data_IF_012137412687
#
_entry.id   IF_012137412687
#
_cell.length_a   1.000
_cell.length_b   1.000
_cell.length_c   1.000
_cell.angle_alpha   90.00
_cell.angle_beta   90.00
_cell.angle_gamma   90.00
#
_symmetry.space_group_name_H-M   'P 1'
#
loop_
_entity.id
_entity.type
_entity.pdbx_description
1 polymer ?
#
# COMPACT_ATOMS: atom_id res chain seq x y z
N UNK A 1 -19.50 -24.12 13.53
CA UNK A 1 -20.65 -24.25 14.20
C UNK A 1 -21.23 -22.92 14.10
N UNK A 2 -22.35 -22.65 13.92
CA UNK A 2 -23.20 -21.06 13.75
C UNK A 2 -22.68 -20.33 15.47
N UNK A 3 -22.12 -19.56 15.25
CA UNK A 3 -21.96 -18.75 16.72
C UNK A 3 -23.57 -18.02 16.92
N UNK A 4 -24.54 -17.58 18.29
CA UNK A 4 -25.88 -17.70 17.33
C UNK A 4 -25.87 -16.05 16.91
N UNK A 5 -26.33 -15.72 16.05
CA UNK A 5 -26.68 -14.29 15.32
C UNK A 5 -27.65 -13.87 16.40
N UNK A 6 -29.05 -14.50 16.61
CA UNK A 6 -29.96 -14.37 17.77
C UNK A 6 -29.55 -14.06 19.05
N UNK A 7 -28.32 -14.31 20.02
CA UNK A 7 -28.12 -13.49 20.61
C UNK A 7 -28.03 -12.05 20.56
N UNK A 8 -27.36 -11.62 19.70
CA UNK A 8 -26.93 -10.57 18.76
C UNK A 8 -28.15 -8.85 19.03
N UNK A 9 -29.19 -9.98 18.01
CA UNK A 9 -30.59 -9.61 17.89
C UNK A 9 -31.00 -9.33 18.83
N UNK A 10 -31.38 -10.30 19.96
CA UNK A 10 -32.22 -9.93 21.38
C UNK A 10 -31.42 -8.48 22.28
N UNK A 11 -30.29 -8.42 22.27
CA UNK A 11 -29.44 -7.47 22.95
C UNK A 11 -30.19 -5.97 22.43
N UNK A 12 -30.18 -6.10 20.73
CA UNK A 12 -30.33 -4.77 20.05
C UNK A 12 -32.17 -4.50 20.32
N UNK A 13 -32.82 -5.55 20.63
CA UNK A 13 -34.43 -5.17 20.65
C UNK A 13 -34.83 -5.12 22.51
N UNK A 14 -33.86 -5.00 23.30
CA UNK A 14 -33.76 -5.18 24.70
C UNK A 14 -33.46 -3.77 25.30
N UNK A 15 -32.22 -3.02 24.65
CA UNK A 15 -31.90 -2.18 24.89
C UNK A 15 -31.67 -0.89 23.99
N UNK A 16 -31.90 -0.80 22.86
CA UNK A 16 -32.15 -0.18 22.01
C UNK A 16 -30.44 0.44 21.58
N UNK A 17 -30.27 1.01 20.79
CA UNK A 17 -29.09 1.27 20.06
C UNK A 17 -27.94 2.47 20.98
N UNK A 18 -28.52 2.54 22.19
CA UNK A 18 -27.70 3.68 22.89
C UNK A 18 -27.72 2.99 24.09
N UNK A 19 -27.49 1.61 24.29
CA UNK A 19 -27.35 1.32 25.45
C UNK A 19 -26.42 0.37 25.60
N UNK A 20 -25.09 0.06 24.72
CA UNK A 20 -24.23 -1.23 24.54
C UNK A 20 -23.01 -0.24 25.29
N UNK A 21 -22.46 -0.62 26.33
CA UNK A 21 -21.35 -0.17 26.82
C UNK A 21 -19.72 -0.95 26.29
N UNK A 22 -19.61 -0.05 25.33
CA UNK A 22 -18.35 -0.91 24.54
C UNK A 22 -17.44 -2.06 25.61
N UNK A 23 -17.41 -1.54 27.13
CA UNK A 23 -16.70 -2.65 28.10
C UNK A 23 -17.08 -4.48 28.07
N UNK A 24 -18.25 -4.55 26.81
CA UNK A 24 -18.01 -5.83 26.70
C UNK A 24 -17.21 -6.51 25.16
N UNK A 25 -16.22 -5.59 24.68
CA UNK A 25 -15.37 -7.03 24.06
C UNK A 25 -14.23 -6.22 24.65
N UNK A 26 -13.63 -7.12 25.09
CA UNK A 26 -12.01 -7.63 25.46
C UNK A 26 -11.27 -8.77 24.41
N UNK A 27 -10.27 -8.04 23.69
CA UNK A 27 -9.60 -8.48 23.08
C UNK A 27 -9.14 -10.56 23.68
N UNK A 28 -9.44 -10.18 24.90
CA UNK A 28 -8.55 -11.75 25.42
C UNK A 28 -9.96 -12.69 25.34
N UNK A 29 -11.06 -12.70 25.27
CA UNK A 29 -12.52 -13.27 25.00
C UNK A 29 -12.62 -13.60 24.09
N UNK A 30 -12.06 -13.44 22.91
CA UNK A 30 -12.03 -13.75 21.53
C UNK A 30 -10.84 -14.90 20.88
N UNK A 31 -10.94 -15.68 20.33
CA UNK A 31 -10.18 -16.49 19.51
C UNK A 31 -8.96 -16.02 18.66
N UNK A 32 -8.25 -16.18 18.00
CA UNK A 32 -7.57 -15.62 17.17
C UNK A 32 -8.02 -15.80 15.72
N UNK A 33 -8.54 -17.16 15.58
CA UNK A 33 -9.63 -17.26 14.45
C UNK A 33 -10.63 -16.22 14.23
N UNK A 34 -11.41 -16.10 15.11
CA UNK A 34 -12.71 -15.16 14.99
C UNK A 34 -11.48 -13.32 14.69
N UNK A 35 -9.88 -13.36 15.55
CA UNK A 35 -9.42 -12.02 14.99
C UNK A 35 -9.12 -12.19 13.65
N UNK A 36 -8.32 -13.05 13.38
CA UNK A 36 -7.98 -12.84 11.62
C UNK A 36 -8.89 -12.85 10.48
N UNK A 37 -10.21 -13.58 11.10
CA UNK A 37 -11.36 -13.33 10.06
C UNK A 37 -11.75 -11.89 9.82
N UNK A 38 -12.19 -11.18 10.74
CA UNK A 38 -12.88 -10.45 11.55
C UNK A 38 -11.83 -9.09 10.75
N UNK A 39 -10.66 -9.19 11.26
CA UNK A 39 -9.54 -8.01 11.18
C UNK A 39 -8.21 -8.06 10.72
N UNK A 40 -8.04 -9.21 10.33
CA UNK A 40 -7.40 -9.70 9.29
C UNK A 40 -5.60 -9.89 9.93
N UNK A 41 -5.60 -9.39 10.63
CA UNK A 41 -4.80 -9.93 12.57
C UNK A 41 -4.59 -10.39 13.14
N UNK A 42 -3.63 -11.45 13.93
CA UNK A 42 -3.34 -12.03 15.11
C UNK A 42 -3.39 -11.09 16.46
N UNK A 43 -3.32 -11.66 17.24
CA UNK A 43 -3.76 -11.13 18.49
C UNK A 43 -2.15 -10.64 18.95
N UNK A 44 -1.20 -10.82 18.74
CA UNK A 44 -0.24 -10.16 19.13
C UNK A 44 0.36 -8.84 18.02
N UNK A 45 -0.31 -9.11 17.19
CA UNK A 45 0.29 -7.94 16.43
C UNK A 45 -1.05 -6.80 16.67
N UNK A 46 -1.76 -7.27 17.17
CA UNK A 46 -3.22 -6.19 17.44
C UNK A 46 -2.35 -5.70 18.94
N UNK A 47 -1.86 -6.24 19.59
CA UNK A 47 -1.42 -5.81 21.02
C UNK A 47 0.04 -4.75 20.56
N UNK A 48 0.78 -5.26 19.88
CA UNK A 48 1.78 -4.44 19.28
C UNK A 48 1.28 -2.78 18.69
N UNK A 49 -0.02 -2.95 18.09
CA UNK A 49 -0.54 -1.54 17.43
C UNK A 49 -1.03 -0.78 18.81
N UNK A 50 -1.30 -1.09 19.51
CA UNK A 50 -1.90 -0.97 20.83
C UNK A 50 -0.40 -0.41 21.50
N UNK A 51 0.16 -1.27 21.40
CA UNK A 51 1.23 -0.36 22.38
C UNK A 51 2.10 0.63 21.54
N UNK A 52 2.00 0.76 20.30
CA UNK A 52 2.54 1.50 19.28
C UNK A 52 1.83 2.86 19.33
N UNK A 53 0.25 2.89 18.51
CA UNK A 53 -0.57 3.80 18.96
C UNK A 53 -0.95 4.81 19.90
N UNK A 54 -1.10 3.39 21.14
CA UNK A 54 -1.83 3.80 22.28
C UNK A 54 -1.67 5.01 22.66
N UNK A 55 -0.22 6.43 22.88
CA UNK A 55 -0.15 7.37 23.41
C UNK A 55 -1.06 8.54 22.55
N UNK A 56 -0.75 8.33 21.29
CA UNK A 56 -1.52 9.50 20.00
C UNK A 56 -3.35 8.89 20.28
N UNK A 57 -3.67 7.53 20.62
CA UNK A 57 -5.53 7.21 20.69
C UNK A 57 -6.33 7.96 21.77
N UNK A 58 -4.87 8.19 23.25
CA UNK A 58 -5.18 7.90 24.20
C UNK A 58 -5.84 9.25 24.68
N UNK A 59 -7.26 9.56 25.42
CA UNK A 59 -7.40 11.09 25.55
C UNK A 59 -6.84 11.44 26.99
N UNK A 60 -7.03 12.53 27.70
CA UNK A 60 -6.29 12.89 28.57
C UNK A 60 -7.64 12.92 29.56
N UNK A 61 -9.00 13.20 29.12
CA UNK A 61 -9.55 13.14 30.50
C UNK A 61 -10.26 11.64 30.23
N UNK A 62 -10.55 10.74 31.36
CA UNK A 62 -11.50 9.69 31.61
C UNK A 62 -12.70 10.35 31.92
N UNK A 63 -13.54 10.48 30.67
CA UNK A 63 -14.81 10.59 31.04
C UNK A 63 -15.63 9.48 30.57
N UNK A 64 -16.46 8.65 31.15
CA UNK A 64 -16.97 7.75 31.21
C UNK A 64 -17.38 6.71 29.71
N UNK A 65 -17.45 7.47 28.62
CA UNK A 65 -17.80 7.18 27.77
C UNK A 65 -16.46 7.14 26.73
N UNK A 66 -15.07 7.40 26.99
CA UNK A 66 -13.89 7.36 25.68
C UNK A 66 -13.96 6.07 25.57
N UNK A 67 -13.76 5.81 23.97
CA UNK A 67 -13.43 4.83 23.03
C UNK A 67 -11.76 4.47 23.60
N UNK A 68 -11.83 3.38 24.10
CA UNK A 68 -9.91 2.52 24.04
C UNK A 68 -9.37 2.63 23.06
N UNK A 69 -8.20 2.88 23.38
CA UNK A 69 -6.88 2.56 21.82
C UNK A 69 -7.23 1.18 20.92
N UNK A 70 -7.99 0.16 22.36
CA UNK A 70 -7.61 -1.14 21.43
C UNK A 70 -8.94 -0.95 20.97
N UNK A 71 -10.00 -0.89 20.67
CA UNK A 71 -11.61 -0.61 20.15
C UNK A 71 -11.14 0.37 19.00
N UNK A 72 -10.55 1.66 19.32
CA UNK A 72 -10.38 2.22 18.23
C UNK A 72 -9.42 1.33 16.86
N UNK A 73 -8.16 0.57 17.40
CA UNK A 73 -7.51 0.75 15.99
C UNK A 73 -8.57 -1.49 15.60
N UNK A 74 -9.31 -1.96 16.45
CA UNK A 74 -10.35 -2.43 15.79
C UNK A 74 -11.00 -2.15 15.01
N UNK A 75 -11.79 -0.87 15.21
CA UNK A 75 -12.40 -0.04 14.56
C UNK A 75 -12.11 -0.44 13.07
N UNK A 76 -10.69 0.73 13.58
CA UNK A 76 -9.93 0.82 12.33
C UNK A 76 -9.85 -0.56 10.96
N UNK A 77 -8.83 -1.33 11.79
CA UNK A 77 -8.24 -2.47 11.03
C UNK A 77 -9.74 -3.65 10.52
N UNK A 78 -10.59 -3.25 10.98
CA UNK A 78 -12.01 -3.86 10.49
C UNK A 78 -12.38 -3.06 9.30
N UNK A 79 -12.35 -1.75 9.08
CA UNK A 79 -12.64 -1.04 7.80
C UNK A 79 -11.42 -1.60 6.84
N UNK A 80 -10.43 -1.56 7.36
CA UNK A 80 -9.38 -1.52 6.56
C UNK A 80 -9.37 -3.05 5.56
N UNK A 81 -9.36 -4.02 6.74
CA UNK A 81 -9.31 -5.18 5.51
C UNK A 81 -11.04 -5.75 5.10
N UNK A 82 -12.32 -5.04 5.84
CA UNK A 82 -13.10 -5.48 5.00
C UNK A 82 -13.51 -4.81 3.56
N UNK A 83 -13.34 -3.76 3.97
CA UNK A 83 -13.95 -2.77 2.70
C UNK A 83 -15.42 -1.89 2.91
N UNK A 84 -15.49 -3.23 4.13
CA UNK A 84 -17.41 -2.83 4.49
C UNK A 84 -17.64 -1.55 4.74
N UNK A 85 -18.98 -1.50 4.60
CA UNK A 85 -19.75 0.12 5.42
C UNK A 85 -19.47 0.31 6.45
N UNK A 86 -18.79 1.21 7.11
CA UNK A 86 -18.56 1.40 9.06
C UNK A 86 -20.29 0.79 9.57
N UNK A 87 -21.45 1.22 9.74
CA UNK A 87 -22.24 0.71 9.51
C UNK A 87 -22.18 -0.66 10.13
N UNK A 88 -21.61 -1.51 9.01
CA UNK A 88 -21.66 -3.05 9.81
C UNK A 88 -20.67 -3.13 10.62
N UNK A 89 -19.44 -2.57 10.94
CA UNK A 89 -18.11 -2.59 11.58
C UNK A 89 -18.79 -2.09 12.77
N UNK A 90 -19.39 -1.18 12.70
CA UNK A 90 -19.83 0.20 13.75
C UNK A 90 -20.47 -1.10 14.66
N UNK A 91 -21.69 -1.50 14.22
CA UNK A 91 -22.63 -2.57 14.78
C UNK A 91 -21.81 -4.11 15.10
N UNK A 92 -20.78 -4.07 14.84
CA UNK A 92 -19.99 -5.48 15.73
C UNK A 92 -18.96 -4.89 16.53
N UNK A 93 -18.93 -3.90 16.74
CA UNK A 93 -18.14 -3.41 18.02
C UNK A 93 -18.94 -2.77 18.65
N UNK A 94 -20.10 -2.75 18.45
CA UNK A 94 -21.11 -2.16 19.26
C UNK A 94 -20.75 -0.56 19.82
N UNK A 95 -20.35 0.31 18.21
CA UNK A 95 -20.35 1.32 18.14
C UNK A 95 -20.96 2.30 17.04
N UNK A 96 -21.41 3.64 17.04
CA UNK A 96 -22.51 4.27 16.71
C UNK A 96 -21.26 4.61 14.62
N UNK A 97 -21.88 4.89 13.88
CA UNK A 97 -21.15 5.09 12.97
C UNK A 97 -20.30 6.94 12.89
N UNK A 98 -20.85 7.30 13.65
CA UNK A 98 -19.98 8.76 13.72
C UNK A 98 -19.07 8.00 14.51
N UNK A 99 -19.50 7.09 15.59
CA UNK A 99 -18.09 6.38 16.62
C UNK A 99 -17.17 6.33 15.84
N UNK A 100 -16.80 5.10 14.62
CA UNK A 100 -16.49 4.06 13.67
C UNK A 100 -15.91 5.31 13.26
N UNK A 101 -16.36 6.49 12.10
CA UNK A 101 -15.52 7.51 11.32
C UNK A 101 -14.37 7.71 12.27
N UNK A 102 -14.63 8.32 13.27
CA UNK A 102 -13.80 8.73 13.99
C UNK A 102 -12.06 8.02 14.25
N UNK A 103 -13.04 7.17 15.27
CA UNK A 103 -11.78 5.45 15.06
C UNK A 103 -11.14 5.55 14.05
N UNK A 104 -11.31 5.03 12.81
CA UNK A 104 -10.66 5.19 11.63
C UNK A 104 -9.89 6.16 11.65
N UNK A 105 -10.55 7.83 11.36
CA UNK A 105 -9.60 8.62 11.41
C UNK A 105 -8.76 8.95 12.37
N UNK A 106 -8.63 8.82 13.44
CA UNK A 106 -7.85 8.85 14.79
C UNK A 106 -6.56 7.87 14.08
N UNK A 107 -6.89 6.62 13.92
CA UNK A 107 -5.80 5.25 14.07
C UNK A 107 -5.12 5.80 12.66
N UNK A 108 -5.59 6.55 11.22
CA UNK A 108 -5.34 6.46 9.97
C UNK A 108 -4.18 7.71 10.37
N UNK A 109 -4.73 9.06 11.34
CA UNK A 109 -3.59 10.09 11.59
C UNK A 109 -2.29 9.15 12.36
N UNK A 110 -2.93 8.94 13.40
CA UNK A 110 -1.66 7.72 14.10
C UNK A 110 -0.49 7.74 13.23
N UNK A 111 -0.85 6.35 12.30
CA UNK A 111 -0.38 6.33 11.53
C UNK A 111 0.60 6.72 10.39
N UNK A 112 -0.07 7.62 9.84
CA UNK A 112 0.69 8.40 9.07
C UNK A 112 1.83 9.67 9.63
N UNK A 113 1.73 9.65 11.19
CA UNK A 113 2.10 10.65 11.73
C UNK A 113 4.03 10.09 12.12
N UNK A 114 3.49 8.55 11.62
CA UNK A 114 4.93 7.32 12.09
C UNK A 114 5.15 6.59 10.61
N UNK A 115 4.56 7.13 9.60
CA UNK A 115 5.25 6.94 7.58
C UNK A 115 6.75 7.07 7.63
N UNK A 116 6.76 8.06 8.21
CA UNK A 116 8.93 8.08 8.07
C UNK A 116 9.79 6.99 8.69
N UNK A 117 8.66 6.24 9.88
CA UNK A 117 9.46 4.97 10.60
C UNK A 117 9.45 3.48 9.93
N UNK A 118 8.93 3.60 9.41
CA UNK A 118 8.18 2.52 8.48
C UNK A 118 8.77 2.20 7.00
N UNK A 119 8.55 3.47 6.04
CA UNK A 119 8.49 3.69 4.87
C UNK A 119 9.77 5.01 4.35
N UNK A 120 11.05 4.25 4.19
CA UNK A 120 11.69 5.43 3.88
C UNK A 120 12.84 4.04 2.95
N UNK A 121 13.89 5.05 2.62
CA UNK A 121 15.06 4.29 2.41
C UNK A 121 16.15 3.92 2.91
N UNK A 122 16.90 2.97 3.04
CA UNK A 122 18.32 3.24 3.91
C UNK A 122 18.80 3.79 3.29
N UNK A 123 19.48 4.48 4.25
CA UNK A 123 20.83 5.90 3.89
C UNK A 123 22.16 5.18 4.16
N UNK A 124 22.73 3.56 4.90
CA UNK A 124 23.45 3.64 5.19
C UNK A 124 24.40 2.36 3.93
N UNK A 125 25.45 2.44 3.44
CA UNK A 125 26.32 1.69 2.45
C UNK A 125 25.72 0.17 2.07
N UNK A 126 26.19 -0.56 3.47
CA UNK A 126 25.35 -2.25 4.06
C UNK A 126 24.23 -2.78 3.13
N UNK A 127 23.12 -1.61 3.86
CA UNK A 127 21.75 -1.66 3.56
C UNK A 127 21.34 -1.53 2.27
N UNK A 128 21.62 -0.82 1.78
CA UNK A 128 22.13 -0.42 -0.01
C UNK A 128 22.50 -1.44 -0.49
N UNK A 129 23.66 -1.97 0.03
CA UNK A 129 24.47 -3.29 -0.98
C UNK A 129 23.11 -3.97 -1.08
N UNK A 130 23.13 -4.51 0.58
CA UNK A 130 21.93 -5.70 0.43
C UNK A 130 20.80 -5.84 -0.38
N UNK A 131 20.06 -4.34 -0.77
CA UNK A 131 19.21 -4.27 -1.18
C UNK A 131 19.67 -4.49 -3.29
N UNK A 132 20.87 -4.47 -3.66
CA UNK A 132 21.36 -4.55 -4.99
C UNK A 132 22.05 -5.91 -4.02
N UNK A 133 22.25 -6.98 -3.87
CA UNK A 133 22.32 -8.44 -3.59
C UNK A 133 21.33 -8.93 -3.71
N UNK A 134 20.03 -8.70 -2.98
CA UNK A 134 18.31 -9.35 -3.11
C UNK A 134 18.10 -9.15 -4.08
N UNK A 135 18.14 -8.03 -4.52
CA UNK A 135 17.44 -8.26 -6.54
C UNK A 135 18.44 -9.07 -7.31
N UNK A 136 19.83 -8.70 -7.13
CA UNK A 136 20.52 -9.34 -7.92
C UNK A 136 20.02 -11.20 -7.92
N UNK A 137 19.77 -11.46 -6.70
CA UNK A 137 19.62 -12.79 -6.77
C UNK A 137 17.92 -13.39 -7.23
N UNK A 138 17.13 -12.38 -7.46
CA UNK A 138 15.81 -12.74 -8.16
C UNK A 138 16.17 -13.13 -9.58
N UNK A 139 16.63 -12.06 -10.55
CA UNK A 139 16.85 -12.05 -11.78
C UNK A 139 18.19 -11.88 -12.38
N UNK A 140 19.23 -12.10 -11.44
CA UNK A 140 20.71 -10.88 -12.18
C UNK A 140 20.63 -9.77 -12.64
N UNK A 141 19.45 -9.01 -12.47
CA UNK A 141 19.42 -7.58 -12.58
C UNK A 141 20.42 -6.63 -11.20
N UNK A 142 21.69 -6.25 -12.00
CA UNK A 142 22.70 -5.34 -11.19
C UNK A 142 22.18 -4.15 -10.61
N UNK A 143 22.50 -3.34 -9.72
CA UNK A 143 22.37 -2.03 -8.82
C UNK A 143 21.15 -2.24 -9.15
N UNK A 144 19.88 -2.28 -8.59
CA UNK A 144 18.99 -2.21 -8.38
C UNK A 144 18.79 -1.68 -6.82
N UNK A 145 17.87 -0.92 -6.70
CA UNK A 145 17.81 -0.36 -5.51
C UNK A 145 16.49 -0.63 -4.88
N UNK A 146 15.82 -0.22 -6.07
CA UNK A 146 14.48 -0.60 -5.79
C UNK A 146 13.18 -0.59 -6.90
N UNK A 147 12.21 -0.90 -6.76
CA UNK A 147 11.30 -1.02 -7.74
C UNK A 147 10.14 -0.07 -8.22
N UNK A 148 9.58 0.81 -9.09
CA UNK A 148 8.81 1.74 -8.80
C UNK A 148 7.71 1.53 -9.52
N UNK A 149 6.67 1.86 -9.41
CA UNK A 149 5.74 1.65 -9.97
C UNK A 149 4.36 2.89 -9.30
N UNK A 150 2.91 2.92 -9.97
CA UNK A 150 2.24 3.74 -9.76
C UNK A 150 0.67 2.74 -9.67
N UNK A 151 0.19 2.61 -8.62
CA UNK A 151 -0.96 2.35 -8.70
C UNK A 151 -2.55 2.66 -8.17
N UNK A 152 -3.56 2.54 -8.76
CA UNK A 152 -4.87 3.52 -8.78
C UNK A 152 -5.79 2.64 -8.18
N UNK A 153 -6.30 3.81 -6.57
CA UNK A 153 -7.22 3.46 -6.29
C UNK A 153 -7.96 4.01 -6.24
N UNK A 154 -9.43 3.93 -6.63
CA UNK A 154 -10.97 4.11 -6.66
C UNK A 154 -11.33 4.88 -5.47
N UNK A 155 -11.25 6.18 -5.95
CA UNK A 155 -12.45 7.10 -4.73
C UNK A 155 -13.87 7.61 -5.21
N UNK A 156 -14.21 8.02 -4.61
CA UNK A 156 -15.73 8.80 -4.41
C UNK A 156 -15.37 10.32 -4.99
N UNK A 157 -16.09 10.29 -6.27
CA UNK A 157 -15.78 11.90 -6.89
C UNK A 157 -15.68 13.35 -6.13
N UNK A 158 -14.65 13.88 -6.23
CA UNK A 158 -14.90 15.17 -5.36
C UNK A 158 -16.02 16.33 -5.47
N UNK A 159 -15.97 16.22 -6.77
CA UNK A 159 -16.91 17.31 -7.75
C UNK A 159 -17.32 16.31 -8.89
N UNK A 160 -18.89 16.36 -9.26
CA UNK A 160 -19.20 15.78 -10.27
C UNK A 160 -18.39 16.40 -11.40
N UNK A 161 -17.80 17.59 -11.71
CA UNK A 161 -17.11 18.52 -12.71
C UNK A 161 -15.82 18.66 -12.49
N UNK A 162 -15.35 17.96 -10.87
CA UNK A 162 -13.58 17.41 -11.43
C UNK A 162 -13.04 16.55 -12.23
N UNK A 163 -13.04 16.82 -13.34
CA UNK A 163 -11.85 16.04 -13.86
C UNK A 163 -10.84 15.08 -14.10
N UNK A 164 -9.88 16.34 -12.69
CA UNK A 164 -8.82 16.22 -12.29
C UNK A 164 -8.80 14.70 -12.01
N UNK A 165 -9.38 13.59 -11.35
CA UNK A 165 -8.85 12.57 -10.61
C UNK A 165 -9.78 11.44 -11.19
N UNK A 166 -10.26 11.36 -12.83
CA UNK A 166 -11.20 10.86 -13.50
C UNK A 166 -9.66 10.24 -14.60
N UNK A 167 -9.62 8.83 -14.26
CA UNK A 167 -7.97 8.16 -14.80
C UNK A 167 -8.52 7.55 -16.47
N UNK A 168 -7.58 6.93 -16.98
CA UNK A 168 -7.58 6.35 -18.47
C UNK A 168 -9.13 5.25 -18.43
N UNK A 169 -9.41 4.80 -17.48
CA UNK A 169 -10.75 4.21 -17.56
C UNK A 169 -12.32 4.69 -17.49
N UNK A 170 -12.55 5.97 -16.78
CA UNK A 170 -12.87 7.00 -16.90
C UNK A 170 -13.58 7.03 -15.69
N UNK A 171 -12.89 6.29 -14.59
CA UNK A 171 -13.21 6.38 -12.67
C UNK A 171 -12.02 7.09 -12.12
N UNK A 172 -12.72 7.96 -11.08
CA UNK A 172 -12.34 8.68 -9.67
C UNK A 172 -11.26 8.06 -9.40
N UNK A 173 -10.04 8.00 -9.51
CA UNK A 173 -9.13 7.69 -8.63
C UNK A 173 -7.73 8.81 -7.94
N UNK A 174 -7.22 7.90 -7.23
CA UNK A 174 -6.00 8.73 -6.21
C UNK A 174 -4.80 7.85 -7.17
N UNK A 175 -3.55 8.71 -7.98
CA UNK A 175 -2.79 8.08 -8.39
C UNK A 175 -1.39 7.69 -7.34
N UNK A 176 -1.12 6.55 -7.03
CA UNK A 176 -0.18 6.22 -5.94
C UNK A 176 1.13 5.73 -6.61
N UNK A 177 2.15 7.04 -6.25
CA UNK A 177 3.65 5.89 -6.39
C UNK A 177 4.20 5.36 -5.35
N UNK A 178 4.49 4.39 -5.78
CA UNK A 178 5.33 3.37 -4.85
C UNK A 178 6.71 2.85 -5.39
N UNK A 179 7.46 2.84 -4.28
CA UNK A 179 8.78 2.00 -4.36
C UNK A 179 8.83 1.13 -3.10
N UNK A 180 9.39 -0.46 -3.53
CA UNK A 180 9.73 -1.57 -3.24
C UNK A 180 11.09 -2.02 -3.18
N UNK A 181 11.48 -2.92 -1.76
CA UNK A 181 12.45 -3.86 -2.15
C UNK A 181 11.78 -5.38 -2.91
N UNK A 182 13.37 -5.91 -2.66
CA UNK A 182 13.12 -7.45 -3.47
C UNK A 182 12.00 -8.13 -2.79
N UNK A 183 11.38 -7.58 -1.45
CA UNK A 183 10.73 -9.04 -0.23
C UNK A 183 9.26 -7.78 -0.68
N UNK A 184 8.93 -6.74 -1.06
CA UNK A 184 7.86 -6.29 -1.22
C UNK A 184 7.44 -4.99 -0.23
N UNK A 185 8.58 -4.78 0.45
CA UNK A 185 8.69 -3.82 1.64
C UNK A 185 8.65 -2.64 0.96
N UNK A 186 7.99 -1.68 1.20
CA UNK A 186 7.82 -0.15 1.03
C UNK A 186 8.66 0.68 1.41
N UNK A 187 9.61 0.89 -0.14
CA UNK A 187 10.68 1.87 0.43
C UNK A 187 10.45 3.70 0.23
N UNK A 188 9.14 3.62 -0.84
CA UNK A 188 8.32 5.08 -0.57
C UNK A 188 6.87 4.55 -0.78
N UNK A 189 6.69 6.02 -0.94
CA UNK A 189 4.95 5.71 -1.15
C UNK A 189 4.18 7.37 -1.01
N UNK A 190 3.58 7.56 -2.64
CA UNK A 190 3.43 9.51 -2.57
C UNK A 190 2.00 8.50 -2.90
N UNK A 191 1.11 8.93 -1.95
CA UNK A 191 -0.11 8.48 -2.41
C UNK A 191 -1.61 9.74 -2.76
N UNK A 192 -0.92 11.11 -2.94
CA UNK A 192 -2.41 11.98 -3.31
C UNK A 192 -2.24 12.66 -4.47
N UNK A 193 -1.30 12.04 -5.30
CA UNK A 193 -1.55 12.29 -6.97
C UNK A 193 -3.18 11.74 -7.47
N UNK A 194 -3.59 13.26 -8.31
CA UNK A 194 -4.93 13.12 -9.12
C UNK A 194 -4.50 11.67 -10.25
N UNK A 195 -5.51 11.20 -10.17
CA UNK A 195 -5.96 9.94 -11.32
C UNK A 195 -5.78 10.56 -12.73
N UNK A 196 -6.08 11.72 -13.17
CA UNK A 196 -5.88 12.14 -14.14
C UNK A 196 -4.44 12.30 -14.84
N UNK A 197 -3.36 12.13 -13.86
CA UNK A 197 -1.59 12.42 -14.16
C UNK A 197 -1.74 11.12 -14.86
N UNK A 198 -0.71 10.93 -15.92
CA UNK A 198 -0.10 9.79 -16.28
C UNK A 198 1.54 9.83 -15.57
N UNK A 199 2.02 8.26 -15.36
CA UNK A 199 2.72 7.98 -14.20
C UNK A 199 4.37 8.88 -14.64
N UNK A 200 4.27 8.93 -15.62
CA UNK A 200 5.69 9.64 -15.71
C UNK A 200 6.00 10.86 -15.53
N UNK A 201 4.44 11.46 -15.29
CA UNK A 201 4.49 12.93 -14.59
C UNK A 201 3.95 12.80 -13.03
N UNK A 202 3.83 11.60 -12.97
CA UNK A 202 3.69 12.04 -11.13
C UNK A 202 5.12 11.80 -10.65
N UNK A 203 5.56 10.78 -11.16
CA UNK A 203 7.42 10.46 -10.75
C UNK A 203 7.66 11.97 -11.05
N UNK A 204 8.17 12.38 -12.29
CA UNK A 204 8.28 13.76 -12.68
C UNK A 204 8.34 15.15 -11.57
N UNK A 205 7.41 15.32 -11.18
CA UNK A 205 7.00 15.95 -9.84
C UNK A 205 7.00 15.67 -8.67
N UNK A 206 7.33 14.28 -8.56
CA UNK A 206 7.47 13.71 -6.74
C UNK A 206 8.56 14.25 -6.01
N UNK A 207 8.92 13.90 -4.93
CA UNK A 207 10.07 14.41 -4.26
C UNK A 207 10.85 13.38 -4.27
N UNK A 208 10.32 11.90 -4.60
CA UNK A 208 11.47 10.84 -5.28
C UNK A 208 12.62 10.80 -6.40
N UNK A 209 12.17 11.29 -6.88
CA UNK A 209 12.42 11.93 -8.30
C UNK A 209 13.75 13.08 -7.38
N UNK A 210 13.53 14.40 -6.97
CA UNK A 210 14.06 15.33 -6.46
C UNK A 210 14.87 14.09 -5.55
N UNK A 211 15.22 13.07 -4.25
CA UNK A 211 16.14 12.74 -4.01
C UNK A 211 17.23 11.74 -4.76
N UNK A 212 17.13 10.63 -6.09
CA UNK A 212 17.94 10.53 -7.00
C UNK A 212 18.87 11.58 -7.59
N UNK A 213 18.02 12.87 -8.19
CA UNK A 213 18.62 13.99 -8.73
C UNK A 213 19.70 14.81 -7.81
N UNK A 214 19.30 14.66 -7.01
CA UNK A 214 20.07 15.38 -5.86
C UNK A 214 21.39 13.89 -5.43
N UNK A 215 21.52 12.61 -5.82
CA UNK A 215 22.78 11.73 -5.86
C UNK A 215 22.40 11.25 -4.23
N UNK A 216 21.14 11.39 -4.13
CA UNK A 216 21.02 10.96 -2.47
C UNK A 216 21.33 9.55 -2.10
N UNK A 217 21.24 8.27 -3.58
CA UNK A 217 21.66 7.35 -3.82
C UNK A 217 22.14 7.04 -4.83
N UNK A 218 23.46 7.01 -4.72
CA UNK A 218 24.53 6.93 -5.65
C UNK A 218 24.69 5.49 -5.77
N UNK A 219 25.46 4.95 -7.08
CA UNK A 219 26.13 4.08 -7.94
C UNK A 219 24.54 2.59 -7.65
N UNK A 220 23.49 3.04 -8.08
CA UNK A 220 22.51 2.16 -7.97
C UNK A 220 21.30 3.10 -8.86
N UNK A 221 20.30 2.13 -9.55
CA UNK A 221 18.73 2.49 -9.82
C UNK A 221 17.66 2.00 -9.50
N UNK A 222 16.53 2.77 -9.92
CA UNK A 222 15.04 2.14 -9.70
C UNK A 222 15.24 0.88 -10.91
N UNK A 223 13.94 0.14 -11.40
CA UNK A 223 13.10 -0.32 -12.47
C UNK A 223 12.20 -0.02 -12.36
N UNK A 224 11.86 0.74 -13.35
CA UNK A 224 9.90 0.42 -13.68
C UNK A 224 10.10 0.75 -15.08
N UNK A 225 8.22 0.34 -14.89
CA UNK A 225 8.11 -0.38 -16.59
C UNK A 225 8.04 0.93 -18.04
N UNK A 226 7.56 0.42 -18.44
CA UNK A 226 7.41 1.45 -20.02
C UNK A 226 6.34 2.67 -20.09
N UNK A 227 5.87 2.62 -19.03
CA UNK A 227 5.34 4.08 -18.63
C UNK A 227 5.95 4.93 -18.09
N UNK A 228 7.07 5.05 -17.83
CA UNK A 228 8.37 5.84 -17.33
C UNK A 228 9.58 5.92 -18.21
N UNK A 229 9.84 7.41 -18.39
CA UNK A 229 11.31 7.68 -18.85
C UNK A 229 12.20 7.39 -18.34
N UNK A 230 13.10 6.44 -19.35
CA UNK A 230 14.33 6.66 -19.44
C UNK A 230 15.65 7.21 -18.34
N UNK A 231 16.14 7.45 -17.11
CA UNK A 231 16.94 8.44 -16.14
C UNK A 231 18.34 7.48 -15.90
N UNK A 232 19.23 8.35 -16.31
CA UNK A 232 20.66 7.56 -15.28
C UNK A 232 20.27 6.84 -14.18
N UNK A 233 19.56 6.99 -13.28
CA UNK A 233 18.37 6.44 -11.76
C UNK A 233 17.61 5.40 -12.29
N UNK A 234 17.24 5.71 -13.04
CA UNK A 234 15.85 4.79 -13.66
C UNK A 234 15.75 3.91 -14.73
N UNK A 235 16.13 2.45 -14.81
CA UNK A 235 16.02 1.70 -15.94
C UNK A 235 14.56 1.43 -16.72
N UNK A 236 14.42 1.49 -17.94
CA UNK A 236 13.09 0.66 -18.44
C UNK A 236 13.04 -0.54 -19.15
N UNK A 237 12.76 -0.90 -19.56
CA UNK A 237 12.37 -2.39 -20.70
C UNK A 237 12.91 -1.84 -22.06
N UNK A 238 13.91 -2.20 -22.83
CA UNK A 238 13.19 -1.86 -24.04
C UNK A 238 11.86 -1.82 -24.90
N UNK A 239 11.68 -1.36 -25.65
CA UNK A 239 10.81 -1.44 -26.47
C UNK A 239 10.84 -2.50 -27.80
N UNK A 240 11.79 -2.42 -28.34
CA UNK A 240 12.00 -3.43 -29.29
C UNK A 240 13.52 -4.02 -29.35
N UNK A 241 13.68 -5.13 -28.43
CA UNK A 241 14.86 -5.96 -28.23
C UNK A 241 15.20 -6.16 -29.50
N UNK A 242 16.51 -6.22 -30.19
CA UNK A 242 17.22 -6.68 -31.26
C UNK A 242 18.17 -8.02 -30.98
N UNK A 243 18.93 -7.44 -30.20
CA UNK A 243 20.17 -8.53 -29.50
C UNK A 243 19.60 -9.39 -28.63
N UNK A 244 20.50 -10.67 -27.97
CA UNK A 244 20.28 -11.41 -27.58
C UNK A 244 21.02 -11.04 -26.24
N UNK A 245 21.57 -9.93 -25.82
CA UNK A 245 21.89 -9.47 -25.25
C UNK A 245 20.58 -8.22 -24.49
N UNK A 246 20.17 -7.78 -25.20
CA UNK A 246 18.78 -7.03 -24.64
C UNK A 246 17.58 -7.75 -24.67
N UNK A 247 17.24 -8.97 -24.89
CA UNK A 247 16.46 -10.29 -24.80
C UNK A 247 16.38 -10.79 -23.37
N UNK A 248 17.75 -10.77 -22.77
CA UNK A 248 18.47 -11.18 -21.72
C UNK A 248 17.81 -9.94 -20.49
N UNK A 249 18.58 -8.81 -20.66
CA UNK A 249 17.92 -8.12 -19.95
C UNK A 249 16.53 -7.32 -19.65
N UNK A 250 15.55 -7.45 -20.65
CA UNK A 250 14.40 -7.39 -20.79
C UNK A 250 13.72 -8.17 -20.00
N UNK A 251 14.16 -9.96 -20.14
CA UNK A 251 13.41 -11.07 -19.78
C UNK A 251 14.16 -10.54 -17.58
N UNK A 252 15.17 -10.48 -17.84
CA UNK A 252 15.28 -9.79 -15.82
C UNK A 252 15.01 -8.80 -15.38
N UNK A 253 14.58 -7.60 -16.11
CA UNK A 253 14.35 -6.61 -15.89
C UNK A 253 12.55 -6.83 -15.88
N UNK A 254 11.65 -7.71 -16.66
CA UNK A 254 10.32 -8.16 -16.00
C UNK A 254 10.14 -8.85 -15.27
N UNK A 255 11.54 -9.94 -14.81
CA UNK A 255 11.46 -10.76 -13.99
C UNK A 255 11.43 -10.07 -12.64
N UNK A 256 12.41 -9.57 -12.40
CA UNK A 256 12.60 -8.83 -11.15
C UNK A 256 11.10 -7.50 -10.90
N UNK A 257 10.77 -6.78 -11.74
CA UNK A 257 9.86 -5.92 -11.62
C UNK A 257 8.42 -6.34 -11.27
N UNK A 258 8.12 -7.97 -11.46
CA UNK A 258 6.73 -8.71 -11.63
C UNK A 258 6.68 -8.63 -9.76
N UNK A 259 8.31 -8.24 -8.51
CA UNK A 259 7.55 -8.24 -7.73
C UNK A 259 6.99 -7.40 -6.99
N UNK A 260 6.69 -6.00 -7.75
CA UNK A 260 6.40 -4.61 -7.29
C UNK A 260 4.44 -4.76 -7.51
N UNK A 261 4.21 -5.83 -8.36
CA UNK A 261 3.25 -6.31 -8.95
C UNK A 261 2.07 -6.80 -7.97
N UNK A 262 3.12 -7.82 -7.72
CA UNK A 262 2.76 -9.18 -6.61
C UNK A 262 2.77 -8.20 -5.04
N UNK A 263 3.01 -7.00 -4.78
CA UNK A 263 2.94 -6.35 -3.77
C UNK A 263 1.75 -5.19 -3.79
N UNK A 264 1.20 -4.73 -4.56
CA UNK A 264 -0.14 -4.38 -4.98
C UNK A 264 -1.31 -5.15 -4.69
N UNK A 265 -0.94 -6.42 -5.41
CA UNK A 265 -2.00 -7.56 -5.25
C UNK A 265 -2.01 -8.18 -3.70
N UNK A 266 -0.62 -8.33 -3.13
CA UNK A 266 -1.03 -8.51 -1.53
C UNK A 266 -1.46 -7.41 -0.77
N UNK A 267 -1.05 -6.27 -1.25
CA UNK A 267 -1.65 -4.86 -0.25
C UNK A 267 -3.29 -5.01 -0.29
N UNK A 268 -3.74 -5.13 -1.85
CA UNK A 268 -5.10 -4.70 -1.80
C UNK A 268 -6.11 -6.27 -1.28
N UNK A 269 -5.42 -7.25 -1.06
CA UNK A 269 -5.75 -8.97 -0.66
C UNK A 269 -5.80 -8.89 0.93
N UNK A 270 -4.54 -7.57 1.31
CA UNK A 270 -4.91 -7.12 2.86
C UNK A 270 -5.90 -6.76 3.34
N UNK A 271 -5.64 -5.06 2.20
CA UNK A 271 -6.76 -4.11 2.75
C UNK A 271 -7.52 -3.86 1.40
N UNK A 272 -8.92 -4.35 2.11
CA UNK A 272 -9.82 -4.16 0.95
C UNK A 272 -10.68 -3.29 0.38
N UNK A 273 -10.47 -2.22 1.69
CA UNK A 273 -10.59 -0.89 1.43
C UNK A 273 -10.12 -0.35 0.01
N UNK A 274 -8.63 -0.70 -0.38
CA UNK A 274 -8.07 -0.18 -1.69
C UNK A 274 -8.58 -1.29 -2.86
N UNK A 275 -9.39 -2.54 -2.83
CA UNK A 275 -9.84 -3.02 -3.92
C UNK A 275 -10.82 -2.25 -4.51
N UNK A 276 -11.03 -1.46 -5.88
CA UNK A 276 -11.82 -0.93 -6.70
C UNK A 276 -12.76 -2.00 -6.87
N UNK A 277 -12.69 -3.56 -7.21
CA UNK A 277 -13.76 -4.24 -7.03
C UNK A 277 -15.00 -4.38 -5.63
N UNK A 278 -14.64 -4.11 -4.83
CA UNK A 278 -15.38 -4.38 -3.65
C UNK A 278 -16.32 -2.96 -3.53
N UNK A 279 -15.90 -1.80 -4.21
CA UNK A 279 -16.17 -0.16 -4.31
C UNK A 279 -14.95 0.86 -4.06
N UNK A 280 -15.77 1.80 -4.13
CA UNK A 280 -14.40 3.09 -4.09
C UNK A 280 -14.74 3.55 -2.47
N UNK A 281 -13.42 4.47 -2.04
CA UNK A 281 -13.01 5.06 -0.73
C UNK A 281 -14.10 6.55 -0.75
N UNK A 282 -15.07 5.75 -0.56
CA UNK A 282 -16.23 7.17 0.22
C UNK A 282 -15.55 8.30 1.13
N UNK A 283 -14.33 9.03 1.14
CA UNK A 283 -13.90 10.04 1.78
C UNK A 283 -13.32 11.19 0.43
N UNK A 284 -13.21 11.93 0.94
CA UNK A 284 -12.45 13.12 0.37
C UNK A 284 -10.93 12.62 -0.45
N UNK A 285 -10.29 13.20 -1.63
CA UNK A 285 -8.67 12.39 -1.74
C UNK A 285 -8.10 13.01 -0.85
N UNK A 286 -8.25 13.41 0.05
CA UNK A 286 -7.07 14.11 1.32
C UNK A 286 -7.49 13.26 2.12
N UNK A 287 -8.61 12.60 2.93
CA UNK A 287 -8.78 11.26 3.76
C UNK A 287 -8.20 10.16 3.11
N UNK A 288 -8.80 9.90 1.73
CA UNK A 288 -7.94 8.82 1.48
C UNK A 288 -7.12 8.63 0.87
N UNK A 289 -6.18 9.56 0.76
CA UNK A 289 -4.93 9.35 0.43
C UNK A 289 -4.14 9.10 1.94
N UNK A 290 -4.25 9.77 3.08
CA UNK A 290 -3.76 9.29 4.53
C UNK A 290 -4.26 7.88 4.71
N UNK A 291 -6.01 7.29 4.22
CA UNK A 291 -6.24 6.10 4.34
C UNK A 291 -5.50 4.96 3.95
N UNK A 292 -4.78 5.22 2.33
CA UNK A 292 -3.75 4.69 1.79
C UNK A 292 -2.39 4.29 1.83
N UNK A 293 -1.93 5.77 2.26
CA UNK A 293 -0.59 5.68 3.54
C UNK A 293 -0.60 4.54 5.17
N UNK A 294 -1.60 4.95 5.52
CA UNK A 294 -1.53 3.84 6.84
C UNK A 294 -1.97 2.78 6.47
N UNK A 295 -2.38 2.19 5.27
CA UNK A 295 -2.56 1.03 4.35
C UNK A 295 -1.31 0.12 4.27
N UNK A 296 -0.31 1.21 3.61
CA UNK A 296 0.97 0.94 3.46
C UNK A 296 2.22 0.53 4.85
N UNK A 297 2.01 1.68 5.07
CA UNK A 297 2.68 1.69 7.06
C UNK A 297 2.40 0.14 7.22
N UNK A 298 1.02 -0.44 7.61
CA UNK A 298 0.25 -1.76 8.07
C UNK A 298 0.94 -2.53 7.28
N UNK A 299 1.05 -2.29 6.05
CA UNK A 299 1.74 -3.67 5.04
C UNK A 299 3.09 -3.73 5.17
N UNK A 300 4.11 -2.73 5.59
CA UNK A 300 4.87 -3.39 6.17
C UNK A 300 5.30 -3.38 7.38
N UNK A 301 4.93 -3.09 8.39
CA UNK A 301 4.97 -3.26 9.91
C UNK A 301 4.31 -5.02 9.84
N UNK A 302 4.08 -5.69 8.75
CA UNK A 302 2.75 -6.91 8.60
C UNK A 302 3.87 -7.27 8.11
N UNK A 303 4.84 -7.18 7.09
CA UNK A 303 6.06 -7.81 6.61
C UNK A 303 7.17 -8.50 7.59
N UNK A 304 7.52 -7.40 8.87
CA UNK A 304 8.51 -7.17 9.81
C UNK A 304 7.82 -8.09 10.57
N UNK A 305 6.69 -8.66 10.93
CA UNK A 305 6.07 -9.80 11.97
C UNK A 305 5.75 -10.94 11.27
N UNK A 306 6.47 -11.11 9.96
CA UNK A 306 6.35 -12.24 9.75
C UNK A 306 5.08 -12.73 9.21
N UNK A 307 4.53 -11.80 9.32
CA UNK A 307 2.96 -11.91 8.32
C UNK A 307 2.34 -11.74 6.87
N UNK A 308 3.16 -12.74 6.19
CA UNK A 308 3.34 -12.76 4.83
C UNK A 308 1.90 -13.66 4.16
N UNK A 309 1.26 -13.49 3.60
CA UNK A 309 0.42 -13.74 2.66
C UNK A 309 0.71 -14.66 1.99
N UNK A 310 1.59 -14.67 1.53
CA UNK A 310 2.15 -15.45 0.24
C UNK A 310 2.07 -16.90 0.14
N UNK A 311 1.89 -17.56 1.24
CA UNK A 311 1.41 -19.04 1.90
C UNK A 311 0.33 -19.74 0.98
N UNK A 312 -0.74 -18.87 0.45
CA UNK A 312 -2.27 -19.25 0.57
C UNK A 312 -1.98 -18.91 -1.14
N UNK A 313 -2.14 -20.25 -2.09
CA UNK A 313 -2.41 -20.49 -3.37
C UNK A 313 -3.84 -19.21 -3.96
N UNK A 314 -3.57 -18.41 -4.40
CA UNK A 314 -4.30 -17.83 -5.81
C UNK A 314 -3.28 -17.57 -6.50
N UNK A 315 -3.01 -18.25 -7.24
CA UNK A 315 -3.03 -18.43 -8.57
C UNK A 315 -3.57 -17.73 -9.67
N UNK A 316 -4.33 -16.42 -8.85
CA UNK A 316 -5.12 -15.78 -10.21
C UNK A 316 -4.74 -15.58 -10.95
N UNK A 317 -5.26 -15.36 -12.16
CA UNK A 317 -5.01 -15.16 -13.59
C UNK A 317 -3.95 -14.06 -13.38
N UNK A 318 -2.97 -14.09 -14.00
CA UNK A 318 -2.26 -12.85 -14.44
C UNK A 318 -3.27 -11.89 -15.46
N UNK A 319 -3.65 -11.26 -14.59
CA UNK A 319 -4.67 -9.58 -15.74
C UNK A 319 -3.18 -9.32 -16.69
N UNK A 320 -3.48 -9.88 -17.74
CA UNK A 320 -2.48 -8.89 -18.76
C UNK A 320 -2.13 -7.54 -18.82
N UNK A 321 -1.09 -7.16 -18.69
CA UNK A 321 -0.72 -5.68 -18.51
C UNK A 321 -1.43 -5.07 -19.83
N UNK A 322 -2.85 -4.55 -19.81
CA UNK A 322 -3.46 -4.52 -21.13
C UNK A 322 -3.34 -2.65 -21.32
N UNK A 323 -2.12 -2.54 -21.51
CA UNK A 323 -1.50 -1.16 -21.72
C UNK A 323 -0.57 -0.85 -22.91
N UNK A 324 -0.60 -0.92 -23.94
CA UNK A 324 -0.29 -0.02 -24.96
C UNK A 324 0.53 1.19 -24.22
N UNK A 325 1.39 1.43 -23.63
CA UNK A 325 1.51 3.00 -23.80
C UNK A 325 2.53 2.96 -24.66
N UNK A 326 2.03 4.37 -25.35
CA UNK A 326 2.81 5.10 -26.24
C UNK A 326 4.82 5.24 -25.33
N UNK A 327 4.86 4.79 -26.08
CA UNK A 327 6.46 4.80 -25.98
C UNK A 327 7.01 6.31 -26.34
N UNK A 328 7.37 7.05 -24.78
CA UNK A 328 7.85 8.40 -25.18
C UNK A 328 9.22 8.12 -24.94
N UNK A 329 10.11 8.20 -25.84
CA UNK A 329 11.75 8.00 -26.24
C UNK A 329 12.52 9.23 -25.22
N UNK A 330 13.32 8.53 -23.89
CA UNK A 330 13.76 9.71 -23.34
C UNK A 330 14.97 10.09 -24.13
N UNK A 331 14.52 11.57 -24.55
CA UNK A 331 15.99 12.39 -25.52
C UNK A 331 17.22 12.46 -24.33
N UNK A 332 17.57 11.79 -23.12
CA UNK A 332 18.34 11.68 -22.59
C UNK A 332 20.05 10.76 -22.96
N UNK A 333 20.41 11.15 -23.64
CA UNK A 333 21.60 10.62 -24.47
C UNK A 333 22.58 10.25 -23.38
N UNK A 334 22.99 10.33 -21.50
CA UNK A 334 23.26 9.57 -20.68
C UNK A 334 22.38 8.80 -20.04
N UNK A 335 21.78 8.44 -19.59
CA UNK A 335 20.64 7.58 -19.71
C UNK A 335 21.17 6.29 -20.84
N UNK A 336 20.73 6.89 -22.17
CA UNK A 336 20.79 5.87 -22.56
C UNK A 336 22.46 5.01 -22.80
N UNK A 337 23.29 5.61 -22.28
CA UNK A 337 24.66 5.33 -23.02
C UNK A 337 24.73 4.83 -21.41
N UNK A 338 23.92 4.72 -20.20
CA UNK A 338 24.30 3.91 -18.91
C UNK A 338 23.38 2.55 -18.92
N UNK A 339 22.52 2.69 -19.72
CA UNK A 339 21.73 1.80 -20.26
C UNK A 339 22.65 0.45 -20.76
N UNK A 340 22.90 1.22 -22.26
CA UNK A 340 24.20 0.07 -22.80
C UNK A 340 25.28 -0.47 -22.39
N UNK A 341 25.75 0.66 -21.53
CA UNK A 341 27.12 -0.29 -20.66
C UNK A 341 26.74 -0.85 -20.25
N UNK A 342 25.49 -0.54 -19.50
CA UNK A 342 24.69 -2.45 -18.54
C UNK A 342 24.63 -3.06 -19.30
N UNK A 343 24.20 -3.82 -20.46
CA UNK A 343 23.88 -4.52 -21.62
C UNK A 343 25.01 -4.83 -22.23
N UNK A 344 25.80 -4.37 -22.16
CA UNK A 344 27.57 -4.54 -22.43
C UNK A 344 28.10 -5.62 -21.67
N UNK A 345 28.19 -5.38 -20.43
CA UNK A 345 28.69 -5.27 -19.11
C UNK A 345 28.08 -6.90 -18.53
N UNK A 346 26.80 -7.06 -18.53
CA UNK A 346 26.19 -7.65 -17.74
C UNK A 346 25.35 -8.68 -18.56
N UNK A 347 24.83 -8.19 -19.55
CA UNK A 347 24.06 -9.54 -20.58
C UNK A 347 24.63 -9.77 -22.06
N UNK A 348 25.77 -9.63 -22.15
CA UNK A 348 26.57 -9.79 -22.78
C UNK A 348 26.66 -11.31 -23.65
#
# INVERSE_FOLDING_TARGET
MAVPIAVLDCDLLLYGRGHRTLDRFKLEDVTDEYLLSMYGFPRQFIYYLVDLLGANLSRPTQRSRAISPETQILAALGFYTSGSFQTRMGDAIGISQASMSRCVANVTEALVERASQFIHFPEDEVSLQHLKDDFYGLAGMPGVLGLVDCNHVAIKAPNAEDLSYVNRKGLHSLNCLVVCDARGTLLSAETHWPGSLQDCMVLQQSALRNQFEAGMHKDGWLLGDSSFFLRTWLMTPLHIPETPAEYRYNMAHSATHNVIERSFRTLRSRFRCLDGTKGTLQYSPEKASHIILACCVLHNISLEHGLDIWSSSTMGQMEQPEEEYEHMESLDSEAYRVRQELLLTHFS
#
